data_IF_609088918008
#
_entry.id   IF_609088918008
#
_cell.length_a   1.000
_cell.length_b   1.000
_cell.length_c   1.000
_cell.angle_alpha   90.00
_cell.angle_beta   90.00
_cell.angle_gamma   90.00
#
_symmetry.space_group_name_H-M   'P 1'
#
loop_
_entity.id
_entity.type
_entity.pdbx_description
1 polymer ?
#
# COMPACT_ATOMS: atom_id res chain seq x y z
N UNK A 1 -20.22 7.48 -6.06
CA UNK A 1 -18.87 6.89 -5.95
C UNK A 1 -18.56 5.58 -4.93
N UNK A 2 -19.21 4.52 -5.23
CA UNK A 2 -18.66 3.73 -4.33
C UNK A 2 -17.77 2.56 -5.03
N UNK A 3 -17.39 2.61 -6.00
CA UNK A 3 -16.65 1.98 -6.90
C UNK A 3 -15.14 1.80 -6.83
N UNK A 4 -14.90 3.42 -6.51
CA UNK A 4 -13.13 3.74 -6.77
C UNK A 4 -12.45 3.38 -5.38
N UNK A 5 -12.85 3.86 -4.15
CA UNK A 5 -12.46 3.31 -3.04
C UNK A 5 -12.19 2.11 -2.77
N UNK A 6 -12.79 1.19 -3.28
CA UNK A 6 -13.15 -0.61 -3.17
C UNK A 6 -11.83 -0.84 -4.07
N UNK A 7 -11.99 -0.53 -5.68
CA UNK A 7 -10.84 -0.58 -5.79
C UNK A 7 -9.42 -0.48 -5.76
N UNK A 8 -9.11 0.64 -5.17
CA UNK A 8 -7.66 1.16 -4.79
C UNK A 8 -7.54 0.40 -3.37
N UNK A 9 -8.57 0.02 -2.47
CA UNK A 9 -8.15 -0.74 -1.35
C UNK A 9 -7.72 -2.21 -1.74
N UNK A 10 -8.74 -2.51 -2.84
CA UNK A 10 -8.51 -4.25 -3.11
C UNK A 10 -6.95 -4.22 -4.11
N UNK A 11 -7.02 -2.92 -4.71
CA UNK A 11 -5.84 -3.29 -5.48
C UNK A 11 -4.02 -3.10 -4.75
N UNK A 12 -4.43 -1.96 -4.03
CA UNK A 12 -3.36 -1.88 -2.72
C UNK A 12 -3.06 -3.26 -1.76
N UNK A 13 -4.35 -3.45 -1.41
CA UNK A 13 -4.37 -4.94 -0.46
C UNK A 13 -3.70 -6.09 -1.12
N UNK A 14 -3.89 -5.91 -2.55
CA UNK A 14 -3.11 -7.35 -3.08
C UNK A 14 -1.37 -7.35 -3.42
N UNK A 15 -1.07 -5.73 -3.89
CA UNK A 15 0.53 -5.38 -3.71
C UNK A 15 0.95 -6.06 -3.08
N UNK A 16 0.60 -5.37 -1.74
CA UNK A 16 0.93 -5.77 -0.69
C UNK A 16 1.09 -7.12 -0.21
N UNK A 17 0.04 -8.08 -0.20
CA UNK A 17 0.20 -9.50 -0.32
C UNK A 17 1.06 -10.28 -1.16
N UNK A 18 1.28 -9.99 -2.59
CA UNK A 18 2.41 -10.34 -3.75
C UNK A 18 4.19 -9.82 -2.90
N UNK A 19 4.25 -8.41 -2.35
CA UNK A 19 5.60 -8.31 -1.73
C UNK A 19 5.57 -8.82 -0.75
N UNK A 20 4.51 -9.31 0.41
CA UNK A 20 4.52 -10.09 1.28
C UNK A 20 5.46 -11.36 1.20
N UNK A 21 4.50 -12.10 0.15
CA UNK A 21 4.55 -13.87 -0.25
C UNK A 21 6.31 -13.75 -0.72
N UNK A 22 6.68 -12.54 -1.40
CA UNK A 22 8.05 -12.77 -1.87
C UNK A 22 8.73 -12.77 -0.84
N UNK A 23 8.59 -12.25 0.14
CA UNK A 23 9.76 -11.88 1.21
C UNK A 23 10.17 -10.62 1.36
N UNK A 24 9.43 -9.68 0.20
CA UNK A 24 9.93 -8.13 0.02
C UNK A 24 9.27 -7.47 0.98
N UNK A 25 8.70 -7.69 2.10
CA UNK A 25 8.32 -6.82 3.44
C UNK A 25 8.22 -7.76 4.82
N UNK A 26 8.27 -6.77 5.72
CA UNK A 26 8.41 -6.20 6.76
C UNK A 26 7.00 -6.62 6.99
N UNK A 27 6.90 -7.48 8.29
CA UNK A 27 5.19 -7.30 8.84
C UNK A 27 4.55 -6.28 9.32
N UNK A 28 5.50 -4.89 10.37
CA UNK A 28 4.90 -3.94 10.44
C UNK A 28 4.11 -3.26 9.06
N UNK A 29 5.45 -3.10 7.73
CA UNK A 29 4.27 -2.91 6.63
C UNK A 29 3.22 -3.15 6.35
N UNK A 30 3.13 -4.53 5.92
CA UNK A 30 1.63 -5.10 5.53
C UNK A 30 0.45 -4.82 6.41
N UNK A 31 1.10 -4.69 7.73
CA UNK A 31 0.07 -3.57 8.71
C UNK A 31 -0.19 -2.60 8.63
N UNK A 32 0.81 -1.44 8.03
CA UNK A 32 0.53 -0.14 7.68
C UNK A 32 -0.54 -0.16 6.32
N UNK A 33 0.12 -0.92 5.61
CA UNK A 33 -0.65 -1.11 3.88
C UNK A 33 -2.25 -1.36 4.04
N UNK A 34 -2.15 -2.67 4.98
CA UNK A 34 -3.97 -3.10 5.46
C UNK A 34 -4.42 -2.20 6.08
N UNK A 35 -4.02 -1.16 6.93
CA UNK A 35 -4.63 -0.12 7.66
C UNK A 35 -4.80 1.37 6.60
N UNK A 36 -4.40 1.30 5.76
CA UNK A 36 -4.69 2.47 5.13
C UNK A 36 -5.47 1.65 3.71
N UNK A 37 -5.16 0.65 3.07
CA UNK A 37 -5.90 -0.29 2.06
C UNK A 37 -7.57 -0.26 2.71
N UNK A 38 -7.43 -0.52 3.92
CA UNK A 38 -8.70 -0.03 4.67
C UNK A 38 -9.83 0.87 4.93
N UNK A 39 -9.21 1.30 5.03
CA UNK A 39 -9.41 3.00 5.22
C UNK A 39 -9.91 3.21 3.87
N UNK A 40 -9.69 3.05 2.34
CA UNK A 40 -10.10 3.04 1.60
C UNK A 40 -11.90 2.58 0.98
N UNK A 41 -12.14 1.52 2.20
CA UNK A 41 -13.27 0.98 2.05
C UNK A 41 -14.86 2.19 2.77
N UNK A 42 -13.66 3.08 3.67
CA UNK A 42 -14.57 3.98 4.48
C UNK A 42 -15.22 5.03 3.67
N UNK A 43 -15.19 4.93 1.94
CA UNK A 43 -16.20 6.09 1.58
C UNK A 43 -15.06 7.18 1.10
N UNK A 44 -15.70 7.77 0.45
CA UNK A 44 -14.52 9.05 -0.58
C UNK A 44 -13.24 9.42 -0.10
N UNK A 45 -13.52 10.32 1.62
CA UNK A 45 -12.73 10.60 2.37
C UNK A 45 -11.52 9.15 2.59
N UNK A 46 -11.83 7.98 2.95
CA UNK A 46 -10.64 6.72 3.13
C UNK A 46 -10.20 6.72 1.80
N UNK A 47 -11.35 6.51 0.53
CA UNK A 47 -10.53 6.15 -0.64
C UNK A 47 -9.03 7.51 -0.59
N UNK A 48 -9.55 8.60 -0.55
CA UNK A 48 -8.68 9.27 -0.84
C UNK A 48 -7.04 9.23 0.02
N UNK A 49 -7.26 9.18 1.11
CA UNK A 49 -6.39 8.51 2.18
C UNK A 49 -4.87 7.97 1.85
N UNK A 50 -6.55 6.83 1.82
CA UNK A 50 -5.58 4.97 0.78
C UNK A 50 -4.85 5.62 -0.55
N UNK A 51 -5.57 6.35 -1.65
CA UNK A 51 -4.83 6.75 -2.88
C UNK A 51 -3.87 7.47 -2.72
N UNK A 52 -3.69 8.08 -1.38
CA UNK A 52 -2.47 9.29 -1.06
C UNK A 52 -1.42 8.43 -1.02
N UNK A 53 -1.61 7.51 -0.11
CA UNK A 53 -0.71 6.42 0.59
C UNK A 53 0.39 5.88 -0.21
N UNK A 54 -0.97 5.43 -0.91
CA UNK A 54 -0.30 4.44 -2.30
C UNK A 54 0.33 5.28 -3.44
N UNK A 55 -0.04 6.39 -3.47
CA UNK A 55 0.46 7.41 -4.62
C UNK A 55 1.84 7.73 -4.38
N UNK A 56 1.77 8.16 -3.12
CA UNK A 56 3.42 9.05 -2.21
C UNK A 56 4.30 7.44 -2.21
N UNK A 57 3.68 6.63 -2.11
CA UNK A 57 4.93 5.04 -1.90
C UNK A 57 5.09 4.76 -2.97
N UNK A 58 4.56 4.90 -4.19
CA UNK A 58 5.15 4.30 -5.59
C UNK A 58 5.85 5.35 -5.94
N UNK A 59 5.54 6.61 -5.71
CA UNK A 59 6.37 7.63 -6.22
C UNK A 59 7.90 7.43 -5.54
N UNK A 60 8.10 7.21 -4.81
CA UNK A 60 9.22 7.57 -3.50
C UNK A 60 10.11 6.13 -4.32
N UNK A 61 9.15 4.30 -4.08
CA UNK A 61 9.98 3.54 -4.73
C UNK A 61 10.21 3.66 -6.19
N UNK A 62 9.71 4.49 -7.06
CA UNK A 62 10.20 4.82 -8.22
C UNK A 62 11.49 5.79 -8.15
N UNK A 63 11.62 6.51 -7.67
CA UNK A 63 12.81 7.73 -7.11
C UNK A 63 13.54 7.64 -7.05
N UNK A 64 14.12 6.70 -6.27
CA UNK A 64 14.62 6.11 -5.19
C UNK A 64 15.23 5.22 -5.24
N UNK A 65 14.68 4.16 -5.78
CA UNK A 65 14.63 2.66 -6.16
C UNK A 65 14.92 1.80 -4.60
N UNK A 66 14.35 2.42 -3.80
CA UNK A 66 14.78 1.96 -2.48
C UNK A 66 13.15 2.21 -1.97
N UNK A 67 13.01 0.73 -1.77
CA UNK A 67 11.89 0.51 -0.75
C UNK A 67 11.53 1.48 0.33
N UNK A 68 10.30 2.68 0.16
CA UNK A 68 10.17 3.04 1.77
C UNK A 68 10.31 2.03 2.54
N UNK A 69 10.36 0.66 3.02
CA UNK A 69 10.29 0.31 3.90
C UNK A 69 10.99 -0.80 3.62
N UNK A 70 12.23 -1.41 4.39
CA UNK A 70 13.22 -2.43 4.73
C UNK A 70 12.85 -3.22 4.11
N UNK A 71 13.29 -4.30 3.21
CA UNK A 71 13.05 -5.42 2.81
C UNK A 71 13.84 -6.23 3.98
N UNK A 72 13.04 -7.11 4.04
CA UNK A 72 13.65 -8.85 4.56
C UNK A 72 15.03 -9.12 3.88
N UNK A 73 16.34 -8.79 4.57
CA UNK A 73 17.51 -9.15 3.92
C UNK A 73 18.31 -7.87 3.51
N UNK A 74 17.96 -6.65 4.05
CA UNK A 74 18.97 -5.29 3.20
C UNK A 74 18.48 -5.15 2.07
N UNK A 75 19.13 -3.81 1.66
CA UNK A 75 19.63 -3.53 0.25
C UNK A 75 20.80 -3.86 0.04
#
# INVERSE_FOLDING_TARGET
>A
MKGTGLITGVAGLTITYVQYSNGEMSGKVVLADVAFGTMGFGGSRGATISIAYFGIKAIYEYSTENSVFEKPGGN
#
